data_IF_365393655119
#
_entry.id   IF_365393655119
#
_cell.length_a   1.000
_cell.length_b   1.000
_cell.length_c   1.000
_cell.angle_alpha   90.00
_cell.angle_beta   90.00
_cell.angle_gamma   90.00
#
_symmetry.space_group_name_H-M   'P 1'
#
loop_
_entity.id
_entity.type
_entity.pdbx_description
1 polymer ?
#
# COMPACT_ATOMS: atom_id res chain seq x y z
N UNK A 1 33.52 -75.42 -14.53
CA UNK A 1 32.08 -75.91 -14.40
C UNK A 1 31.44 -74.64 -13.52
N UNK A 2 31.18 -73.50 -14.03
CA UNK A 2 29.26 -73.02 -12.88
C UNK A 2 29.19 -71.63 -14.18
N UNK A 3 27.86 -71.03 -14.09
CA UNK A 3 27.41 -70.54 -15.20
C UNK A 3 27.36 -69.72 -14.40
N UNK A 4 27.45 -68.02 -15.30
CA UNK A 4 26.62 -67.00 -15.13
C UNK A 4 25.03 -67.17 -14.88
N UNK A 5 24.34 -66.27 -14.77
CA UNK A 5 23.24 -65.60 -15.17
C UNK A 5 23.80 -63.83 -15.25
N UNK A 6 22.85 -63.31 -16.21
CA UNK A 6 22.61 -62.28 -17.01
C UNK A 6 21.31 -62.02 -16.50
N UNK A 7 21.15 -60.43 -16.14
CA UNK A 7 19.82 -59.74 -15.73
C UNK A 7 20.07 -58.68 -16.47
N UNK A 8 19.15 -58.71 -17.33
CA UNK A 8 19.18 -57.04 -18.09
C UNK A 8 17.66 -56.98 -17.51
N UNK A 9 18.33 -55.22 -17.05
CA UNK A 9 16.84 -54.73 -16.91
C UNK A 9 16.72 -53.50 -17.06
N UNK A 10 15.91 -53.41 -18.37
CA UNK A 10 15.85 -52.37 -19.47
C UNK A 10 15.06 -51.40 -17.90
N UNK A 11 15.46 -50.34 -17.46
CA UNK A 11 14.39 -48.96 -16.96
C UNK A 11 14.58 -48.41 -18.22
N UNK A 12 12.56 -48.43 -18.62
CA UNK A 12 12.36 -47.39 -19.31
C UNK A 12 12.29 -45.95 -19.00
N UNK A 13 12.80 -44.98 -19.35
CA UNK A 13 12.84 -43.76 -18.94
C UNK A 13 11.95 -43.09 -18.57
N UNK A 14 11.40 -42.89 -17.40
CA UNK A 14 10.17 -41.92 -17.29
C UNK A 14 10.20 -40.38 -17.88
N UNK A 15 9.12 -40.74 -18.56
CA UNK A 15 8.42 -39.34 -19.46
C UNK A 15 8.34 -37.88 -18.37
N UNK A 16 9.34 -36.97 -18.33
CA UNK A 16 9.24 -35.70 -17.96
C UNK A 16 8.37 -35.21 -18.93
N UNK A 17 6.55 -35.11 -18.16
CA UNK A 17 5.47 -34.48 -18.57
C UNK A 17 6.12 -32.92 -18.24
N UNK A 18 6.61 -32.46 -19.47
CA UNK A 18 6.64 -30.95 -19.57
C UNK A 18 5.16 -30.67 -19.06
N UNK A 19 5.15 -29.56 -18.17
CA UNK A 19 4.46 -28.64 -17.73
C UNK A 19 3.79 -27.72 -19.24
N UNK A 20 3.66 -28.40 -20.19
CA UNK A 20 3.06 -27.35 -21.14
C UNK A 20 1.59 -26.43 -21.39
N UNK A 21 1.23 -25.96 -20.15
CA UNK A 21 0.63 -25.08 -20.14
C UNK A 21 0.76 -23.84 -20.53
N UNK A 22 0.13 -23.34 -21.65
CA UNK A 22 0.51 -21.75 -22.46
C UNK A 22 0.80 -20.97 -21.45
N UNK A 23 1.67 -20.03 -20.91
CA UNK A 23 2.11 -18.84 -20.39
C UNK A 23 0.71 -17.66 -20.60
N UNK A 24 0.57 -17.63 -21.55
CA UNK A 24 -0.48 -16.79 -21.29
C UNK A 24 -1.85 -17.61 -22.43
N UNK A 25 -3.00 -16.81 -21.75
CA UNK A 25 -4.24 -17.04 -22.83
C UNK A 25 -4.52 -16.54 -23.94
N UNK A 26 -5.05 -17.63 -24.96
CA UNK A 26 -5.03 -17.54 -26.01
C UNK A 26 -5.96 -16.47 -26.21
N UNK A 27 -5.57 -15.60 -27.56
CA UNK A 27 -6.19 -14.33 -28.01
C UNK A 27 -7.83 -14.67 -28.15
N UNK A 28 -8.66 -15.75 -28.26
CA UNK A 28 -9.79 -15.41 -29.06
C UNK A 28 -10.66 -15.67 -27.26
N UNK A 29 -10.19 -16.10 -26.63
CA UNK A 29 -10.64 -16.18 -25.30
C UNK A 29 -10.30 -14.65 -24.53
N UNK A 30 -9.05 -14.06 -24.57
CA UNK A 30 -8.81 -12.57 -23.92
C UNK A 30 -10.63 -11.94 -24.57
N UNK A 31 -10.28 -11.88 -26.17
CA UNK A 31 -11.35 -11.37 -26.87
C UNK A 31 -12.58 -11.07 -26.41
N UNK A 32 -12.85 -12.69 -25.90
CA UNK A 32 -14.42 -12.67 -25.46
C UNK A 32 -14.41 -12.76 -24.42
N UNK A 33 -13.29 -12.10 -23.45
CA UNK A 33 -13.69 -11.95 -22.07
C UNK A 33 -13.51 -10.63 -22.27
N UNK A 34 -13.02 -10.00 -22.69
CA UNK A 34 -12.56 -7.98 -22.67
C UNK A 34 -14.32 -7.40 -23.37
N UNK A 35 -14.95 -7.81 -23.95
CA UNK A 35 -16.63 -7.83 -24.45
C UNK A 35 -17.67 -7.97 -22.95
N UNK A 36 -17.34 -8.75 -21.80
CA UNK A 36 -18.05 -8.98 -20.61
C UNK A 36 -18.03 -7.77 -20.14
N UNK A 37 -19.25 -7.79 -19.48
CA UNK A 37 -19.04 -6.45 -18.25
C UNK A 37 -18.33 -5.20 -18.78
N UNK A 38 -18.30 -4.87 -19.55
CA UNK A 38 -17.43 -3.43 -20.47
C UNK A 38 -17.58 -2.56 -19.83
N UNK A 39 -18.78 -2.42 -18.97
CA UNK A 39 -19.29 -1.13 -18.06
C UNK A 39 -18.76 -1.39 -16.45
N UNK A 40 -17.77 -2.34 -16.46
CA UNK A 40 -16.68 -2.37 -15.38
C UNK A 40 -15.49 -1.98 -15.43
N UNK A 41 -15.28 -1.50 -16.63
CA UNK A 41 -13.90 -0.60 -17.00
C UNK A 41 -12.70 -1.20 -16.50
N UNK A 42 -12.20 -0.92 -15.63
CA UNK A 42 -10.65 -1.67 -15.48
C UNK A 42 -10.37 -3.22 -14.99
N UNK A 43 -11.80 -3.30 -13.87
CA UNK A 43 -12.21 -4.32 -13.43
C UNK A 43 -12.76 -5.85 -14.30
N UNK A 44 -11.82 -6.32 -14.95
CA UNK A 44 -11.84 -7.34 -15.84
C UNK A 44 -12.03 -8.43 -15.34
N UNK A 45 -12.60 -9.52 -15.95
CA UNK A 45 -12.96 -11.12 -15.65
C UNK A 45 -12.05 -12.08 -15.23
N UNK A 46 -10.25 -11.36 -15.00
CA UNK A 46 -8.94 -11.72 -14.95
C UNK A 46 -8.66 -11.25 -13.77
N UNK A 47 -9.72 -10.26 -12.92
CA UNK A 47 -9.25 -9.99 -11.92
C UNK A 47 -9.29 -10.62 -10.83
N UNK A 48 -8.02 -10.98 -10.06
CA UNK A 48 -7.94 -12.56 -9.15
C UNK A 48 -8.05 -11.82 -7.46
N UNK A 49 -7.76 -11.29 -7.50
CA UNK A 49 -8.07 -10.16 -5.61
C UNK A 49 -9.52 -10.43 -5.28
N UNK A 50 -9.95 -10.50 -3.63
CA UNK A 50 -11.13 -10.33 -3.07
C UNK A 50 -11.17 -8.53 -3.20
N UNK A 51 -11.66 -8.49 -4.40
CA UNK A 51 -12.43 -6.83 -4.63
C UNK A 51 -13.17 -6.29 -2.82
N UNK A 52 -13.71 -6.81 -2.66
CA UNK A 52 -14.50 -6.33 -1.21
C UNK A 52 -13.56 -5.88 0.01
N UNK A 53 -12.41 -6.60 -0.07
CA UNK A 53 -11.43 -6.64 1.19
C UNK A 53 -10.77 -5.81 0.85
N UNK A 54 -9.82 -5.56 -0.62
CA UNK A 54 -9.38 -4.35 -0.96
C UNK A 54 -9.95 -3.46 -0.78
N UNK A 55 -11.32 -2.83 -1.52
CA UNK A 55 -11.87 -1.94 -1.09
C UNK A 55 -11.82 -1.25 -0.09
N UNK A 56 -12.06 -2.10 1.12
CA UNK A 56 -12.40 -2.06 2.42
C UNK A 56 -10.72 -1.24 3.33
N UNK A 57 -9.40 -2.19 2.57
CA UNK A 57 -8.40 -2.33 3.19
C UNK A 57 -8.15 -0.93 2.66
N UNK A 58 -8.62 -0.24 1.67
CA UNK A 58 -8.20 1.29 0.66
C UNK A 58 -9.00 1.99 1.19
N UNK A 59 -9.92 2.15 2.11
CA UNK A 59 -11.09 2.96 2.41
C UNK A 59 -10.41 3.55 3.92
N UNK A 60 -10.12 2.62 4.20
CA UNK A 60 -9.18 2.43 6.04
C UNK A 60 -7.92 3.53 5.19
N UNK A 61 -7.22 3.32 4.49
CA UNK A 61 -6.17 3.58 4.12
C UNK A 61 -5.70 5.42 4.39
N UNK A 62 -7.58 5.64 2.94
CA UNK A 62 -7.80 6.67 3.12
C UNK A 62 -8.17 7.71 4.16
N UNK A 63 -8.44 6.96 4.65
CA UNK A 63 -9.21 7.60 6.26
C UNK A 63 -7.84 8.02 6.99
N UNK A 64 -6.88 7.44 6.77
CA UNK A 64 -5.66 7.53 7.81
C UNK A 64 -4.68 8.32 7.30
N UNK A 65 -4.66 8.86 5.63
CA UNK A 65 -4.20 10.03 5.28
C UNK A 65 -4.73 11.05 5.10
N UNK A 66 -5.90 10.81 5.16
CA UNK A 66 -6.93 12.79 5.36
C UNK A 66 -6.20 13.14 6.70
N UNK A 67 -6.45 11.52 7.64
CA UNK A 67 -6.08 12.20 9.54
C UNK A 67 -4.62 12.61 9.53
N UNK A 68 -3.58 12.09 8.61
CA UNK A 68 -2.51 12.68 9.01
C UNK A 68 -2.34 13.64 7.97
N UNK A 69 -3.17 14.25 7.09
CA UNK A 69 -3.34 15.31 6.37
C UNK A 69 -3.78 16.57 7.18
N UNK A 70 -4.60 16.54 8.23
CA UNK A 70 -5.44 17.32 9.11
C UNK A 70 -4.18 17.62 10.09
N UNK A 71 -3.74 16.24 10.72
CA UNK A 71 -2.95 16.26 11.64
C UNK A 71 -1.23 16.96 11.32
N UNK A 72 -0.79 17.15 10.42
CA UNK A 72 0.34 17.80 9.80
C UNK A 72 0.02 19.37 9.68
N UNK A 73 -1.27 19.35 9.13
CA UNK A 73 -1.68 20.87 8.73
C UNK A 73 -1.99 21.74 9.75
N UNK A 74 -2.09 20.66 11.42
CA UNK A 74 -2.58 21.69 12.47
C UNK A 74 -1.40 21.83 12.92
N UNK A 75 -0.04 20.91 12.75
CA UNK A 75 1.16 21.10 13.43
C UNK A 75 1.72 22.22 12.69
N UNK A 76 1.34 22.48 11.52
CA UNK A 76 2.35 23.16 10.47
C UNK A 76 1.96 24.71 11.07
N UNK A 77 0.29 24.94 11.38
CA UNK A 77 0.26 26.09 12.05
C UNK A 77 0.30 26.34 13.57
N UNK A 78 0.65 25.59 14.78
CA UNK A 78 0.44 25.86 15.35
C UNK A 78 2.13 25.71 16.26
N UNK A 79 2.97 25.38 15.56
CA UNK A 79 4.56 24.90 15.87
C UNK A 79 4.96 26.55 16.18
N UNK A 80 5.60 26.49 17.26
CA UNK A 80 6.64 27.28 17.67
C UNK A 80 7.78 26.93 18.62
N UNK A 81 8.78 28.32 18.56
CA UNK A 81 9.69 27.78 19.04
C UNK A 81 11.09 28.68 18.00
N UNK A 82 12.09 28.40 18.71
CA UNK A 82 13.50 28.49 17.86
C UNK A 82 13.68 27.89 16.62
N UNK A 83 13.58 26.80 16.60
CA UNK A 83 13.46 26.06 15.17
C UNK A 83 11.91 25.35 14.59
N UNK A 84 11.02 26.47 15.07
CA UNK A 84 9.73 26.02 14.94
C UNK A 84 9.79 26.58 12.96
N UNK A 85 10.26 27.29 12.38
CA UNK A 85 10.04 28.07 11.44
C UNK A 85 10.30 26.59 10.12
N UNK A 86 11.18 26.25 9.72
CA UNK A 86 11.68 24.77 8.87
C UNK A 86 11.32 23.71 9.43
N UNK A 87 10.71 23.21 10.47
CA UNK A 87 10.13 22.24 10.57
C UNK A 87 8.48 22.15 10.57
N UNK A 88 7.81 23.87 10.83
CA UNK A 88 6.66 24.12 10.36
C UNK A 88 6.52 24.24 8.64
N UNK A 89 6.88 24.26 8.18
CA UNK A 89 7.54 24.32 6.54
C UNK A 89 7.64 22.91 6.28
N UNK A 90 8.54 22.08 6.71
CA UNK A 90 8.04 20.58 6.11
C UNK A 90 6.74 20.14 6.75
N UNK A 91 6.41 20.00 7.88
CA UNK A 91 5.37 19.82 8.51
C UNK A 91 3.86 19.92 7.05
N UNK A 92 4.41 21.07 6.69
CA UNK A 92 3.02 21.64 5.47
C UNK A 92 3.71 20.96 4.21
N UNK A 93 4.95 20.22 3.92
CA UNK A 93 5.41 19.56 2.82
C UNK A 93 4.39 17.85 2.88
N UNK A 94 4.89 17.59 3.96
CA UNK A 94 4.67 16.04 4.03
C UNK A 94 2.85 16.15 4.22
N UNK A 95 2.10 17.24 4.64
CA UNK A 95 0.72 17.11 4.59
C UNK A 95 0.18 17.47 3.22
N UNK A 96 0.96 17.86 2.39
CA UNK A 96 0.78 18.01 0.72
C UNK A 96 0.95 16.83 0.24
N UNK A 97 2.09 15.76 0.67
CA UNK A 97 2.00 14.44 0.39
C UNK A 97 0.68 13.63 0.62
N UNK A 98 0.90 13.53 2.12
CA UNK A 98 -0.35 12.85 2.22
C UNK A 98 -1.64 13.22 1.73
N UNK A 99 -1.71 14.51 1.24
CA UNK A 99 -3.27 14.67 0.53
C UNK A 99 -2.51 14.07 -1.23
N UNK A 100 -1.83 13.83 -1.36
CA UNK A 100 -1.21 12.75 -2.65
C UNK A 100 -1.51 11.96 -2.65
N UNK A 101 -1.37 11.27 -1.62
CA UNK A 101 -1.67 9.47 -1.27
C UNK A 101 -3.06 8.94 -1.49
N UNK A 102 -3.60 10.26 -0.31
CA UNK A 102 -5.36 10.26 -0.26
C UNK A 102 -6.10 10.45 -1.82
N UNK A 103 -5.53 11.32 -2.51
CA UNK A 103 -5.73 10.79 -4.07
C UNK A 103 -5.59 10.21 -5.03
N UNK A 104 -4.50 9.33 -4.99
CA UNK A 104 -4.32 7.74 -5.06
C UNK A 104 -4.83 7.14 -4.92
N UNK A 105 -5.25 6.24 -3.91
CA UNK A 105 -5.95 5.74 -3.05
C UNK A 105 -7.45 5.87 -3.74
N UNK A 106 -7.95 7.06 -3.47
CA UNK A 106 -9.42 7.16 -4.10
C UNK A 106 -9.61 6.80 -5.32
N UNK A 107 -8.81 7.48 -6.40
CA UNK A 107 -8.52 7.24 -7.66
C UNK A 107 -8.92 5.70 -7.78
N UNK A 108 -7.59 4.99 -7.18
CA UNK A 108 -7.87 3.29 -6.95
C UNK A 108 -9.28 2.76 -6.89
N UNK A 109 -9.56 3.55 -6.07
CA UNK A 109 -11.22 2.96 -5.17
C UNK A 109 -11.98 2.85 -6.27
N UNK A 110 -12.03 3.76 -7.13
CA UNK A 110 -12.93 4.38 -8.64
C UNK A 110 -12.80 3.38 -9.16
N UNK A 111 -11.48 3.51 -9.84
CA UNK A 111 -11.27 1.84 -10.61
C UNK A 111 -11.53 1.07 -10.26
N UNK A 112 -11.55 0.31 -9.43
CA UNK A 112 -11.88 -0.80 -8.61
C UNK A 112 -13.41 -0.77 -8.94
N UNK A 113 -14.27 0.14 -9.22
CA UNK A 113 -16.03 0.71 -8.64
C UNK A 113 -16.34 0.42 -7.75
N UNK A 114 -14.94 0.92 -6.93
CA UNK A 114 -15.71 1.39 -5.21
C UNK A 114 -16.31 2.89 -5.04
N UNK A 115 -16.47 3.15 -3.97
CA UNK A 115 -16.75 4.44 -3.23
C UNK A 115 -15.77 4.56 -2.31
N UNK A 116 -15.08 5.77 -2.71
CA UNK A 116 -14.61 6.24 -1.78
C UNK A 116 -15.02 6.78 -0.36
N UNK A 117 -14.72 6.64 1.00
CA UNK A 117 -15.51 7.01 1.85
C UNK A 117 -14.88 8.30 2.58
N UNK A 118 -15.37 9.62 2.46
CA UNK A 118 -14.60 10.73 2.80
C UNK A 118 -15.09 11.20 4.09
N UNK A 119 -16.33 10.80 4.12
CA UNK A 119 -17.17 11.21 5.08
C UNK A 119 -16.44 11.78 6.32
N UNK A 120 -16.74 13.00 7.17
CA UNK A 120 -15.75 13.41 8.26
C UNK A 120 -15.54 12.71 9.39
N UNK A 121 -17.25 12.44 9.89
CA UNK A 121 -17.77 11.68 10.49
C UNK A 121 -16.94 9.79 11.06
N UNK A 122 -16.76 9.58 9.91
CA UNK A 122 -16.18 8.17 10.41
C UNK A 122 -14.71 7.91 10.34
N UNK A 123 -14.04 9.23 9.93
CA UNK A 123 -12.25 9.44 9.71
C UNK A 123 -11.74 8.43 10.76
N UNK A 124 -11.95 8.59 12.07
CA UNK A 124 -11.08 8.60 12.91
C UNK A 124 -11.15 7.43 13.82
N UNK A 125 -12.32 6.79 13.40
CA UNK A 125 -12.84 5.56 13.58
C UNK A 125 -12.37 4.80 12.60
N UNK A 126 -11.88 5.01 11.08
CA UNK A 126 -11.15 4.20 9.89
C UNK A 126 -10.18 3.94 9.90
N UNK A 127 -9.91 5.50 10.64
CA UNK A 127 -7.82 5.39 10.41
C UNK A 127 -7.14 4.61 11.00
N UNK A 128 -5.80 4.23 10.36
CA UNK A 128 -4.97 3.29 11.48
C UNK A 128 -4.72 4.40 12.45
N UNK A 129 -3.84 5.71 11.74
CA UNK A 129 -3.60 6.68 13.01
C UNK A 129 -4.53 7.40 13.81
N UNK A 130 -3.52 7.95 15.28
CA UNK A 130 -4.29 8.69 16.29
C UNK A 130 -4.32 10.26 15.47
N UNK A 131 -4.74 10.92 16.04
CA UNK A 131 -5.21 12.60 15.77
C UNK A 131 -4.54 13.27 17.02
N UNK A 132 -3.21 13.10 17.08
CA UNK A 132 -2.88 13.20 18.61
C UNK A 132 -2.11 14.90 17.87
N UNK A 133 -2.07 15.81 19.11
CA UNK A 133 -1.55 17.48 18.71
C UNK A 133 -0.17 17.59 19.42
N UNK A 134 0.41 16.76 20.24
CA UNK A 134 1.38 17.18 20.74
C UNK A 134 1.46 18.27 21.84
N UNK A 135 1.86 18.13 22.81
CA UNK A 135 2.28 19.36 23.91
C UNK A 135 3.48 20.11 23.82
N UNK A 136 4.09 20.45 22.32
CA UNK A 136 5.43 20.96 21.88
C UNK A 136 6.19 20.58 21.22
N UNK A 137 7.10 21.53 20.17
CA UNK A 137 7.23 21.08 19.34
C UNK A 137 7.99 19.63 18.89
N UNK A 138 8.35 19.07 19.47
CA UNK A 138 9.15 18.07 19.96
C UNK A 138 8.12 16.69 20.01
N UNK A 139 7.11 17.21 21.01
CA UNK A 139 5.96 16.04 20.90
C UNK A 139 4.94 15.75 19.46
N UNK A 140 4.92 16.84 18.28
CA UNK A 140 4.52 16.84 17.31
C UNK A 140 5.20 16.35 16.52
N UNK A 141 6.85 16.53 16.40
CA UNK A 141 7.49 15.49 15.55
C UNK A 141 7.24 13.84 15.88
N UNK A 142 7.13 13.83 17.48
CA UNK A 142 7.14 12.37 18.02
C UNK A 142 5.95 11.65 17.50
N UNK A 143 5.45 12.50 17.61
CA UNK A 143 3.38 11.84 17.35
C UNK A 143 3.15 11.51 15.66
N UNK A 144 3.75 12.50 15.12
CA UNK A 144 4.47 12.36 13.44
C UNK A 144 4.94 11.19 12.90
N UNK A 145 6.13 11.23 13.54
CA UNK A 145 6.60 9.96 13.48
C UNK A 145 6.15 8.28 13.84
N UNK A 146 5.40 8.70 14.99
CA UNK A 146 4.38 7.40 15.52
C UNK A 146 3.47 6.96 14.24
N UNK A 147 3.24 7.97 13.75
CA UNK A 147 1.94 7.85 12.50
C UNK A 147 2.48 6.97 11.53
N UNK A 148 3.71 7.94 10.82
CA UNK A 148 4.67 6.94 9.72
C UNK A 148 4.79 5.50 9.72
N UNK A 149 5.24 5.25 11.47
CA UNK A 149 5.40 3.59 11.42
C UNK A 149 4.27 3.13 11.63
N UNK A 150 2.94 3.58 12.10
CA UNK A 150 1.95 3.28 11.40
C UNK A 150 1.24 2.74 10.10
N UNK A 151 1.55 3.75 9.19
CA UNK A 151 1.05 4.40 7.74
C UNK A 151 2.42 2.77 7.45
N UNK A 152 3.91 2.57 7.32
CA UNK A 152 5.02 1.85 7.36
C UNK A 152 4.01 0.32 7.36
N UNK A 153 3.79 0.18 8.87
CA UNK A 153 3.61 -1.40 8.78
C UNK A 153 2.00 -1.52 8.58
N UNK A 154 1.26 -1.01 8.13
CA UNK A 154 0.13 -1.14 7.95
C UNK A 154 -0.10 -1.24 5.98
N UNK A 155 0.96 -0.20 5.44
CA UNK A 155 1.13 -0.77 4.01
C UNK A 155 2.00 -1.94 3.65
N UNK A 156 2.97 -1.90 4.88
CA UNK A 156 3.52 -4.11 4.38
C UNK A 156 2.27 -4.36 4.54
N UNK A 157 1.59 -4.66 5.30
CA UNK A 157 0.86 -5.90 5.61
C UNK A 157 -0.10 -5.94 4.34
N UNK A 158 -0.76 -4.27 3.61
CA UNK A 158 -1.86 -4.65 2.48
C UNK A 158 -1.06 -5.19 1.52
N UNK A 159 0.22 -4.48 1.35
CA UNK A 159 1.24 -5.10 0.53
C UNK A 159 1.27 -6.72 0.32
N UNK A 160 1.17 -7.18 1.42
CA UNK A 160 1.43 -8.67 1.44
C UNK A 160 -0.08 -9.45 1.19
N UNK A 161 -1.24 -8.30 1.67
CA UNK A 161 -1.96 -9.22 1.37
C UNK A 161 -2.58 -9.20 0.03
N UNK A 162 -2.38 -8.11 -0.45
CA UNK A 162 -2.92 -8.12 -2.15
C UNK A 162 -1.75 -9.04 -3.17
N UNK A 163 -0.54 -9.07 -2.96
CA UNK A 163 0.40 -10.06 -3.28
C UNK A 163 0.57 -9.74 -4.97
N UNK A 164 0.06 -10.56 -5.33
CA UNK A 164 0.36 -10.73 -7.41
C UNK A 164 -1.18 -10.69 -7.57
N UNK A 165 -2.41 -10.68 -6.80
CA UNK A 165 -3.63 -10.51 -7.40
C UNK A 165 -3.82 -9.38 -7.87
N UNK A 166 -3.58 -8.01 -7.41
CA UNK A 166 -3.79 -7.21 -7.90
C UNK A 166 -2.40 -6.37 -7.59
N UNK A 167 -1.90 -6.47 -8.85
CA UNK A 167 -0.29 -5.43 -8.87
C UNK A 167 -0.39 -4.23 -8.86
N UNK A 168 -1.53 -3.62 -9.89
CA UNK A 168 -1.53 -2.41 -10.13
C UNK A 168 -1.61 -1.90 -8.53
N UNK A 169 -2.64 -2.01 -8.08
CA UNK A 169 -2.89 -1.78 -6.13
C UNK A 169 -1.74 -2.24 -5.34
N UNK A 170 -0.91 -3.06 -5.62
CA UNK A 170 0.32 -3.12 -5.29
C UNK A 170 1.40 -2.19 -5.44
N UNK A 171 1.40 -2.09 -6.65
CA UNK A 171 2.74 -0.52 -7.03
C UNK A 171 2.34 0.67 -6.24
N UNK A 172 1.06 1.05 -6.69
CA UNK A 172 0.25 2.18 -5.97
C UNK A 172 1.03 2.06 -4.48
N UNK A 173 0.35 1.29 -3.82
CA UNK A 173 0.86 0.99 -2.07
C UNK A 173 2.54 0.82 -1.67
N UNK A 174 3.67 0.64 -2.61
CA UNK A 174 4.82 0.34 -2.59
C UNK A 174 5.04 1.38 -2.81
N UNK A 175 4.95 2.71 -3.41
CA UNK A 175 5.11 3.90 -4.14
C UNK A 175 4.76 4.95 -2.81
N UNK A 176 3.41 4.43 -1.96
CA UNK A 176 3.27 5.26 -1.20
C UNK A 176 4.18 5.02 0.06
N UNK A 177 4.21 3.58 0.28
CA UNK A 177 5.26 3.43 1.45
C UNK A 177 6.25 3.97 1.39
N UNK A 178 7.01 3.92 0.01
CA UNK A 178 8.83 4.63 -0.02
C UNK A 178 8.97 5.93 0.78
N UNK A 179 7.45 6.79 0.17
CA UNK A 179 7.58 8.31 0.94
C UNK A 179 7.20 8.28 2.27
N UNK A 180 6.77 6.97 2.88
CA UNK A 180 6.12 7.18 4.50
C UNK A 180 7.79 6.64 4.98
N UNK A 181 8.26 5.79 4.41
CA UNK A 181 9.59 5.12 4.77
C UNK A 181 10.61 6.88 4.94
N UNK A 182 10.42 7.54 4.25
CA UNK A 182 11.41 9.11 4.09
C UNK A 182 10.92 10.08 4.83
N UNK A 183 9.69 10.42 5.16
CA UNK A 183 9.17 10.80 6.19
C UNK A 183 9.63 10.64 7.70
N UNK A 184 9.50 8.96 7.76
CA UNK A 184 9.67 9.06 9.12
C UNK A 184 11.32 8.69 9.75
N UNK A 185 12.13 8.72 8.47
CA UNK A 185 13.62 8.98 8.32
C UNK A 185 13.86 10.26 9.05
N UNK A 186 13.38 11.51 8.35
CA UNK A 186 13.68 12.74 8.42
C UNK A 186 13.02 13.51 9.86
N UNK A 187 11.64 12.84 10.04
CA UNK A 187 11.42 12.74 11.74
C UNK A 187 12.28 12.35 12.82
N UNK A 188 12.44 10.92 12.27
CA UNK A 188 13.44 10.52 13.42
C UNK A 188 14.61 11.03 13.40
N UNK A 189 15.66 11.87 12.42
CA UNK A 189 16.58 12.97 12.28
C UNK A 189 16.55 14.00 13.17
N UNK A 190 15.48 14.42 13.19
CA UNK A 190 14.79 15.68 13.79
C UNK A 190 14.81 15.83 15.16
N UNK A 191 14.55 14.26 15.78
CA UNK A 191 14.29 13.86 17.25
C UNK A 191 15.93 13.84 17.84
N UNK A 192 16.76 13.65 16.67
CA UNK A 192 18.26 13.34 17.57
C UNK A 192 19.11 14.46 17.52
N UNK A 193 17.98 15.50 16.67
CA UNK A 193 18.81 16.98 16.97
C UNK A 193 18.57 17.52 18.78
N UNK A 194 19.72 18.61 18.78
CA UNK A 194 20.14 19.20 19.71
C UNK A 194 18.69 20.10 20.29
N UNK A 195 18.16 19.68 21.34
CA UNK A 195 17.00 20.46 21.46
C UNK A 195 16.65 21.66 22.68
N UNK A 196 18.39 21.76 23.05
CA UNK A 196 18.72 22.75 24.17
C UNK A 196 17.96 23.60 25.39
#
# INVERSE_FOLDING_TARGET
>A
MSKKPAVSSSAKPAKTESNDQPFLTDVKTLRARARKNIDKGAVTEGYAGDRETVLKLLNNALATEIVCVLRYRYHHFVASGIHADAIAAEFLIHSNEEQGHADLIAQRIVQLNGEPNMDPAGLTSRSHSEYVKGANLRDMIKENLVAERIAIDSYKEMIAYIGDKDTTTKRMLEGILAVEEEHADELSDWLEGDWG
#
